data_IF_722021102619
#
_entry.id   IF_722021102619
#
_cell.length_a   1.000
_cell.length_b   1.000
_cell.length_c   1.000
_cell.angle_alpha   90.00
_cell.angle_beta   90.00
_cell.angle_gamma   90.00
#
_symmetry.space_group_name_H-M   'P 1'
#
loop_
_entity.id
_entity.type
_entity.pdbx_description
1 polymer ?
#
# COMPACT_ATOMS: atom_id res chain seq x y z
N UNK A 1 7.97 -22.96 -9.75
CA UNK A 1 6.57 -21.69 -9.62
C UNK A 1 5.66 -20.81 -8.18
N UNK A 2 5.97 -21.85 -7.08
CA UNK A 2 4.99 -21.47 -6.03
C UNK A 2 6.59 -20.02 -5.66
N UNK A 3 7.82 -20.24 -5.51
CA UNK A 3 8.68 -19.44 -5.48
C UNK A 3 8.77 -18.30 -6.15
N UNK A 4 7.84 -18.13 -6.82
CA UNK A 4 8.10 -16.95 -7.84
C UNK A 4 6.51 -15.99 -7.65
N UNK A 5 5.85 -16.75 -7.02
CA UNK A 5 4.32 -15.49 -6.15
C UNK A 5 4.91 -15.51 -5.21
N UNK A 6 5.61 -16.53 -4.37
CA UNK A 6 6.17 -16.19 -3.22
C UNK A 6 7.34 -14.17 -2.85
N UNK A 7 8.21 -14.27 -4.34
CA UNK A 7 8.47 -13.20 -4.15
C UNK A 7 7.99 -12.20 -4.81
N UNK A 8 6.89 -12.52 -6.03
CA UNK A 8 5.94 -11.59 -5.59
C UNK A 8 5.11 -10.70 -4.73
N UNK A 9 4.97 -11.11 -3.64
CA UNK A 9 4.05 -10.99 -2.63
C UNK A 9 4.98 -10.27 -1.90
N UNK A 10 6.28 -10.44 -1.22
CA UNK A 10 6.98 -9.93 -0.61
C UNK A 10 7.89 -8.50 -1.44
N UNK A 11 8.05 -8.93 -2.62
CA UNK A 11 8.07 -7.35 -3.56
C UNK A 11 7.06 -6.68 -3.47
N UNK A 12 5.66 -7.07 -3.50
CA UNK A 12 4.33 -6.02 -3.95
C UNK A 12 4.07 -5.36 -1.83
N UNK A 13 4.29 -6.53 -0.94
CA UNK A 13 4.11 -5.69 0.33
C UNK A 13 5.14 -4.18 0.57
N UNK A 14 6.30 -4.68 -0.11
CA UNK A 14 7.53 -3.82 0.55
C UNK A 14 7.34 -2.63 -0.74
N UNK A 15 6.70 -2.35 -1.87
CA UNK A 15 6.84 -1.56 -2.56
C UNK A 15 5.46 -0.81 -2.39
N UNK A 16 4.21 -1.11 -1.91
CA UNK A 16 3.21 -0.47 -1.43
C UNK A 16 3.57 0.20 -0.14
N UNK A 17 4.63 -0.52 0.69
CA UNK A 17 4.37 -0.09 2.13
C UNK A 17 5.27 1.47 1.47
N UNK A 18 6.53 0.76 0.94
CA UNK A 18 7.83 1.85 0.24
C UNK A 18 7.27 3.04 -0.10
N UNK A 19 6.34 3.06 -0.92
CA UNK A 19 5.87 4.00 -1.70
C UNK A 19 4.07 4.66 -1.15
N UNK A 20 3.66 4.39 0.17
CA UNK A 20 2.69 4.55 0.49
C UNK A 20 3.68 5.66 1.46
N UNK A 21 4.76 5.25 2.21
CA UNK A 21 5.24 6.01 2.96
C UNK A 21 5.71 7.11 2.28
N UNK A 22 6.06 7.56 1.17
CA UNK A 22 6.70 8.05 0.72
C UNK A 22 5.70 9.21 -0.14
N UNK A 23 4.69 8.64 -0.16
CA UNK A 23 3.79 9.60 -0.64
C UNK A 23 2.84 10.33 0.41
N UNK A 24 3.15 10.08 1.69
CA UNK A 24 2.47 10.58 2.68
C UNK A 24 3.73 11.28 3.08
N UNK A 25 5.14 11.26 2.82
CA UNK A 25 6.53 12.30 2.84
C UNK A 25 6.14 13.41 1.87
N UNK A 26 5.82 13.43 0.62
CA UNK A 26 5.58 14.27 -0.20
C UNK A 26 4.12 15.42 -0.14
N UNK A 27 3.17 14.69 0.52
CA UNK A 27 1.82 15.65 0.51
C UNK A 27 1.49 15.69 1.80
N UNK A 28 2.34 15.56 2.74
CA UNK A 28 2.67 15.94 4.20
C UNK A 28 1.53 15.71 5.12
N UNK A 29 0.36 14.67 4.15
CA UNK A 29 -1.25 15.02 4.52
C UNK A 29 -1.14 12.96 4.61
N UNK A 30 -1.38 12.70 6.34
CA UNK A 30 -1.47 10.83 6.77
C UNK A 30 -2.59 10.40 5.60
N UNK A 31 -3.59 10.99 5.47
CA UNK A 31 -4.90 10.31 5.09
C UNK A 31 -4.52 10.18 2.95
N UNK A 32 -3.70 11.04 2.78
CA UNK A 32 -3.60 10.87 1.33
C UNK A 32 -3.24 9.43 0.30
N UNK A 33 -2.40 8.75 1.59
CA UNK A 33 -1.73 7.42 1.21
C UNK A 33 -3.27 6.40 1.63
N UNK A 34 -3.75 6.35 2.22
CA UNK A 34 -5.30 5.21 2.29
C UNK A 34 -6.04 5.98 1.36
N UNK A 35 -6.39 7.34 1.02
CA UNK A 35 -7.59 7.54 -0.06
C UNK A 35 -6.42 7.27 -1.82
N UNK A 36 -5.29 7.33 -1.53
CA UNK A 36 -4.98 7.02 -3.51
C UNK A 36 -5.29 4.77 -3.26
N UNK A 37 -4.89 4.49 -2.22
CA UNK A 37 -5.06 3.10 -2.34
C UNK A 37 -6.83 2.75 -2.48
N UNK A 38 -7.65 3.28 -1.55
CA UNK A 38 -9.11 2.90 -1.93
C UNK A 38 -9.64 3.42 -3.38
N UNK A 39 -9.16 4.53 -3.80
CA UNK A 39 -9.41 4.99 -5.54
C UNK A 39 -8.37 3.82 -6.11
N UNK A 40 -7.14 3.34 -6.07
CA UNK A 40 -6.71 2.45 -7.25
C UNK A 40 -7.26 0.87 -6.94
N UNK A 41 -8.01 0.73 -5.48
CA UNK A 41 -8.46 -0.50 -5.13
C UNK A 41 -9.28 -1.18 -6.04
N UNK A 42 -10.46 0.14 -6.02
CA UNK A 42 -11.58 0.68 -6.84
C UNK A 42 -11.82 0.05 -7.94
N UNK A 43 -10.63 1.03 -8.84
CA UNK A 43 -10.31 0.50 -9.97
C UNK A 43 -9.92 -0.92 -10.22
N UNK A 44 -9.15 -1.05 -9.98
CA UNK A 44 -8.77 -2.33 -10.14
C UNK A 44 -9.74 -3.65 -9.98
N UNK A 45 -10.79 -3.39 -9.05
CA UNK A 45 -12.11 -4.23 -9.20
C UNK A 45 -12.51 -4.12 -10.05
N UNK A 46 -12.86 -2.79 -10.70
CA UNK A 46 -13.98 -2.58 -12.07
C UNK A 46 -13.10 -2.85 -13.43
N UNK A 47 -12.22 -2.81 -13.52
CA UNK A 47 -11.22 -2.98 -14.78
C UNK A 47 -10.48 -4.51 -14.75
N UNK A 48 -10.28 -5.13 -14.09
CA UNK A 48 -9.06 -6.61 -13.47
C UNK A 48 -9.97 -7.51 -12.88
N UNK A 49 -10.98 -7.37 -11.73
CA UNK A 49 -11.65 -8.49 -10.80
C UNK A 49 -11.90 -9.63 -12.03
N UNK A 50 -12.93 -9.38 -12.86
CA UNK A 50 -13.36 -10.28 -13.97
C UNK A 50 -12.27 -11.50 -14.70
N UNK A 51 -10.94 -10.91 -15.10
CA UNK A 51 -9.94 -11.70 -15.25
C UNK A 51 -8.90 -11.88 -14.26
N UNK A 52 -9.18 -11.45 -13.00
CA UNK A 52 -8.22 -12.38 -11.82
C UNK A 52 -8.17 -13.62 -11.56
N UNK A 53 -7.22 -14.86 -11.87
CA UNK A 53 -6.84 -15.62 -11.08
C UNK A 53 -6.24 -15.49 -9.82
N UNK A 54 -6.81 -17.25 -9.36
CA UNK A 54 -6.74 -17.27 -7.75
C UNK A 54 -4.63 -16.48 -7.13
N UNK A 55 -3.93 -16.73 -7.78
CA UNK A 55 -3.32 -15.82 -7.21
C UNK A 55 -2.46 -14.23 -7.27
N UNK A 56 -3.44 -13.74 -8.21
CA UNK A 56 -3.29 -11.92 -8.19
C UNK A 56 -4.60 -11.70 -7.38
N UNK A 57 -5.15 -12.77 -6.84
CA UNK A 57 -6.51 -11.84 -6.01
C UNK A 57 -5.27 -12.09 -4.22
N UNK A 58 -4.12 -13.03 -4.22
CA UNK A 58 -3.62 -13.11 -2.87
C UNK A 58 -2.35 -11.94 -2.67
N UNK A 59 -1.60 -11.52 -4.22
CA UNK A 59 -1.04 -10.78 -4.34
C UNK A 59 -1.71 -9.02 -4.51
N UNK A 60 -3.22 -8.86 -4.64
CA UNK A 60 -3.73 -7.90 -4.40
C UNK A 60 -4.26 -7.71 -2.76
N UNK A 61 -4.07 -8.37 -2.07
CA UNK A 61 -4.61 -8.70 -0.65
C UNK A 61 -3.00 -8.41 0.22
N UNK A 62 -2.08 -9.15 -0.61
CA UNK A 62 -0.86 -8.63 0.00
C UNK A 62 -0.36 -6.91 0.02
N UNK A 63 -0.68 -6.70 -1.49
CA UNK A 63 -0.45 -4.96 -1.44
C UNK A 63 -0.86 -4.54 -0.76
N UNK A 64 -2.56 -4.42 -0.19
CA UNK A 64 -3.61 -4.08 0.72
C UNK A 64 -3.10 -4.11 1.98
N UNK A 65 -2.06 -4.96 2.87
CA UNK A 65 -2.12 -4.93 3.87
C UNK A 65 -0.77 -4.11 3.92
N UNK A 66 0.36 -4.46 3.04
CA UNK A 66 1.34 -3.34 2.97
C UNK A 66 0.95 -1.82 2.72
N UNK A 67 -0.53 -1.34 2.11
CA UNK A 67 -0.28 0.12 1.79
C UNK A 67 -1.28 0.29 3.37
N UNK A 68 -1.95 -0.28 3.85
CA UNK A 68 -2.45 -0.17 5.49
C UNK A 68 -1.49 -0.13 6.35
N UNK A 69 -0.42 -0.17 6.32
CA UNK A 69 0.91 -0.40 7.42
C UNK A 69 1.69 0.55 7.30
N UNK A 70 2.01 1.10 5.68
CA UNK A 70 1.97 2.49 5.28
C UNK A 70 1.36 3.33 6.32
N UNK A 71 0.37 3.34 6.26
CA UNK A 71 -0.68 4.41 6.97
C UNK A 71 -0.66 4.42 8.25
N UNK A 72 -0.54 3.39 8.99
CA UNK A 72 -0.11 2.89 10.56
C UNK A 72 0.86 3.85 10.88
N UNK A 73 2.10 3.25 9.88
CA UNK A 73 3.39 3.63 10.21
C UNK A 73 3.82 4.93 10.09
N UNK A 74 2.99 5.77 9.58
CA UNK A 74 3.26 7.31 9.45
C UNK A 74 2.34 7.75 10.36
N UNK A 75 1.41 7.30 11.02
CA UNK A 75 0.60 7.83 12.12
C UNK A 75 1.37 7.58 13.38
N UNK A 76 2.21 6.16 13.42
CA UNK A 76 2.81 5.96 14.38
C UNK A 76 4.57 7.19 14.68
N UNK A 77 5.02 7.20 13.41
CA UNK A 77 5.59 8.32 13.37
C UNK A 77 5.51 9.92 13.31
N UNK A 78 4.33 10.23 13.18
CA UNK A 78 3.45 11.30 13.19
C UNK A 78 3.44 11.62 15.09
N UNK A 79 3.13 10.74 15.36
CA UNK A 79 3.03 10.76 17.28
C UNK A 79 4.64 10.77 17.77
N UNK A 80 4.98 10.48 17.07
CA UNK A 80 6.86 10.52 17.74
C UNK A 80 7.27 11.62 17.67
N UNK A 81 6.79 12.86 16.71
CA UNK A 81 7.30 14.09 16.45
C UNK A 81 8.27 13.74 15.46
N UNK A 82 8.63 13.47 14.57
CA UNK A 82 9.63 13.38 13.45
C UNK A 82 8.98 14.98 12.58
N UNK A 83 9.99 15.99 12.20
CA UNK A 83 9.83 17.23 12.26
C UNK A 83 9.01 16.94 10.38
N UNK A 84 9.40 15.87 9.75
CA UNK A 84 9.31 15.35 8.48
C UNK A 84 7.36 15.56 7.97
N UNK A 85 6.96 15.52 9.60
CA UNK A 85 5.44 15.01 9.34
C UNK A 85 4.90 15.92 10.58
N UNK A 86 5.08 17.15 10.45
CA UNK A 86 4.50 18.33 11.68
C UNK A 86 4.85 19.60 11.61
N UNK A 87 4.33 20.17 10.30
CA UNK A 87 3.64 20.74 9.90
C UNK A 87 2.25 21.02 9.14
#
# INVERSE_FOLDING_TARGET
>A
MVTFWLLLDILAIVATFGFGVAINMVFRRGWVSPVIYIVFSIYLMIRAAARMTWPEWILFFVGLIGALLSGYAVRSLRKRGYSLFTR
#
